data_IF_193792687216
#
_entry.id   IF_193792687216
#
_cell.length_a   1.000
_cell.length_b   1.000
_cell.length_c   1.000
_cell.angle_alpha   90.00
_cell.angle_beta   90.00
_cell.angle_gamma   90.00
#
_symmetry.space_group_name_H-M   'P 1'
#
loop_
_entity.id
_entity.type
_entity.pdbx_description
1 polymer ?
#
# COMPACT_ATOMS: atom_id res chain seq x y z
N UNK A 1 41.08 3.74 39.01
CA UNK A 1 39.80 3.38 39.07
C UNK A 1 39.16 3.17 37.67
N UNK A 2 39.35 2.53 36.87
CA UNK A 2 38.60 2.13 35.72
C UNK A 2 36.67 2.10 35.77
N UNK A 3 36.35 3.20 35.01
CA UNK A 3 34.80 3.04 35.12
C UNK A 3 34.06 2.37 34.12
N UNK A 4 34.27 1.03 34.76
CA UNK A 4 33.24 0.29 33.73
C UNK A 4 32.50 0.80 32.86
N UNK A 5 31.89 0.96 31.86
CA UNK A 5 31.05 1.48 31.63
C UNK A 5 29.50 0.74 31.48
N UNK A 6 28.56 1.43 31.85
CA UNK A 6 27.30 0.63 32.35
C UNK A 6 27.11 0.80 31.14
N UNK A 7 27.07 -0.37 30.50
CA UNK A 7 26.59 -1.07 29.51
C UNK A 7 24.86 -1.01 29.30
N UNK A 8 23.67 0.32 29.60
CA UNK A 8 22.58 -0.11 29.85
C UNK A 8 21.74 0.74 27.97
N UNK A 9 22.74 0.30 27.32
CA UNK A 9 22.06 0.47 25.79
C UNK A 9 21.09 -0.64 24.88
N UNK A 10 20.65 -0.66 24.67
CA UNK A 10 19.83 -1.39 23.44
C UNK A 10 21.23 -1.58 22.50
N UNK A 11 21.56 -3.11 22.61
CA UNK A 11 22.56 -3.56 21.38
C UNK A 11 21.94 -2.95 19.75
N UNK A 12 23.02 -2.62 19.27
CA UNK A 12 22.76 -1.89 17.84
C UNK A 12 23.80 -3.01 16.70
N UNK A 13 23.91 -2.99 15.90
CA UNK A 13 24.95 -3.26 14.59
C UNK A 13 25.09 -1.90 13.61
N UNK A 14 26.37 -1.76 13.40
CA UNK A 14 26.81 -0.52 13.01
C UNK A 14 27.24 -1.10 11.74
N UNK A 15 26.63 -0.22 10.15
CA UNK A 15 27.25 -0.89 9.02
C UNK A 15 27.22 0.30 8.34
N UNK A 16 28.32 0.43 7.17
CA UNK A 16 28.93 1.90 6.88
C UNK A 16 27.88 1.23 5.39
N UNK A 17 27.55 2.49 5.30
CA UNK A 17 26.57 2.79 3.57
C UNK A 17 28.23 2.52 2.49
N UNK A 18 27.56 1.25 1.98
CA UNK A 18 28.51 1.57 0.76
C UNK A 18 27.88 0.16 -0.63
N UNK A 19 28.89 0.50 -1.65
CA UNK A 19 28.04 -0.35 -3.01
C UNK A 19 27.84 -1.78 -2.30
N UNK A 20 28.28 -2.12 -1.64
CA UNK A 20 28.21 -3.74 -1.16
C UNK A 20 26.86 -4.15 0.03
N UNK A 21 26.33 -2.91 0.23
CA UNK A 21 25.47 -3.12 1.36
C UNK A 21 23.90 -2.71 0.64
N UNK A 22 24.07 -1.72 -0.38
CA UNK A 22 22.74 -1.44 -0.97
C UNK A 22 22.30 -2.70 -1.72
N UNK A 23 22.40 -3.66 -1.99
CA UNK A 23 21.82 -5.01 -2.82
C UNK A 23 20.84 -5.38 -1.60
N UNK A 24 21.03 -5.24 0.01
CA UNK A 24 20.10 -5.72 0.79
C UNK A 24 19.19 -4.97 1.43
N UNK A 25 19.07 -3.59 1.37
CA UNK A 25 18.41 -2.65 1.86
C UNK A 25 17.71 -2.53 0.59
N UNK A 26 16.80 -3.16 -0.15
CA UNK A 26 16.07 -3.08 -1.25
C UNK A 26 14.34 -2.76 -0.01
N UNK A 27 13.48 -2.21 -0.72
CA UNK A 27 12.62 -2.24 -0.20
C UNK A 27 11.87 -3.90 0.22
N UNK A 28 10.92 -4.13 0.78
CA UNK A 28 10.40 -5.33 1.10
C UNK A 28 9.63 -5.49 -0.80
N UNK A 29 9.75 -6.42 -1.16
CA UNK A 29 9.02 -6.86 -2.51
C UNK A 29 6.84 -7.10 -2.50
N UNK A 30 6.87 -5.96 -2.92
CA UNK A 30 5.29 -5.84 -2.95
C UNK A 30 4.82 -6.97 -3.30
N UNK A 31 4.04 -7.70 -2.46
CA UNK A 31 3.73 -8.99 -2.67
C UNK A 31 2.31 -8.25 -4.03
N UNK A 32 2.22 -9.56 -5.13
CA UNK A 32 1.76 -8.99 -6.63
C UNK A 32 0.27 -9.76 -6.56
N UNK A 33 -0.59 -9.26 -7.34
CA UNK A 33 -2.22 -9.87 -7.47
C UNK A 33 -1.76 -10.73 -8.68
N UNK A 34 -0.44 -10.47 -9.70
CA UNK A 34 -0.65 -12.15 -10.40
C UNK A 34 -0.72 -13.52 -9.78
N UNK A 35 -0.74 -13.79 -8.57
CA UNK A 35 -0.94 -15.21 -7.88
C UNK A 35 -2.71 -15.38 -7.68
N UNK A 36 -3.00 -14.37 -8.19
CA UNK A 36 -5.39 -14.56 -8.02
C UNK A 36 -5.59 -14.86 -9.22
N UNK A 37 -4.83 -15.19 -10.18
CA UNK A 37 -5.36 -15.44 -11.78
C UNK A 37 -6.18 -14.07 -12.09
N UNK A 38 -6.50 -14.15 -13.42
CA UNK A 38 -7.32 -13.33 -14.18
C UNK A 38 -6.37 -11.68 -14.81
N UNK A 39 -4.84 -12.34 -15.00
CA UNK A 39 -3.91 -11.40 -15.65
C UNK A 39 -3.75 -11.59 -17.12
N UNK A 40 -4.08 -12.88 -17.26
CA UNK A 40 -3.73 -13.03 -18.44
C UNK A 40 -5.18 -14.02 -19.83
N UNK A 41 -5.77 -14.61 -18.63
CA UNK A 41 -6.93 -14.93 -19.19
C UNK A 41 -8.19 -13.88 -19.46
N UNK A 42 -8.92 -14.12 -20.12
CA UNK A 42 -9.98 -12.94 -20.61
C UNK A 42 -11.07 -12.78 -19.05
N UNK A 43 -11.71 -12.00 -19.09
CA UNK A 43 -12.69 -11.99 -17.67
C UNK A 43 -13.01 -13.67 -17.48
N UNK A 44 -13.41 -13.69 -16.13
CA UNK A 44 -13.80 -14.81 -15.85
C UNK A 44 -15.18 -14.88 -15.63
N UNK A 45 -15.24 -16.01 -16.44
CA UNK A 45 -16.73 -17.14 -16.21
C UNK A 45 -17.92 -16.65 -15.02
N UNK A 46 -19.24 -16.06 -14.84
CA UNK A 46 -19.49 -16.05 -13.75
C UNK A 46 -21.13 -17.12 -13.82
N UNK A 47 -20.84 -17.70 -12.82
CA UNK A 47 -21.66 -18.95 -12.66
C UNK A 47 -22.90 -17.90 -11.95
N UNK A 48 -24.40 -18.72 -12.10
CA UNK A 48 -25.61 -17.95 -11.30
C UNK A 48 -25.05 -18.64 -10.29
N UNK A 49 -25.75 -17.22 -8.64
CA UNK A 49 -25.40 -17.65 -7.78
C UNK A 49 -26.74 -17.84 -6.61
N UNK A 50 -26.65 -17.45 -5.65
CA UNK A 50 -27.82 -17.71 -4.50
C UNK A 50 -28.15 -16.23 -4.57
N UNK A 51 -29.01 -15.96 -4.74
CA UNK A 51 -29.84 -14.76 -4.36
C UNK A 51 -30.16 -14.05 -5.66
N UNK A 52 -29.59 -14.46 -6.30
CA UNK A 52 -29.63 -13.60 -8.26
C UNK A 52 -31.08 -13.85 -8.35
N UNK A 53 -31.42 -12.87 -9.10
CA UNK A 53 -33.00 -12.60 -9.83
C UNK A 53 -32.84 -13.03 -11.41
N UNK A 54 -33.57 -13.94 -11.86
CA UNK A 54 -33.19 -14.19 -13.47
C UNK A 54 -34.54 -14.14 -13.65
N UNK A 55 -34.40 -14.14 -15.02
CA UNK A 55 -35.62 -13.82 -15.93
C UNK A 55 -35.65 -14.80 -17.10
N UNK A 56 -36.41 -15.79 -17.07
CA UNK A 56 -36.62 -17.01 -18.31
C UNK A 56 -37.78 -16.62 -19.52
N UNK A 57 -37.07 -16.71 -20.51
CA UNK A 57 -37.69 -16.38 -21.96
C UNK A 57 -37.71 -17.69 -22.45
N UNK A 58 -39.13 -18.79 -22.89
CA UNK A 58 -39.45 -19.86 -23.42
C UNK A 58 -39.58 -19.91 -24.72
N UNK A 59 -39.26 -20.10 -25.55
CA UNK A 59 -39.20 -20.89 -27.05
C UNK A 59 -39.85 -21.91 -27.37
N UNK A 60 -40.80 -21.72 -28.49
CA UNK A 60 -41.39 -23.07 -29.61
C UNK A 60 -40.94 -22.81 -30.75
N UNK A 61 -40.90 -23.93 -31.43
CA UNK A 61 -40.33 -23.65 -32.44
C UNK A 61 -42.01 -23.53 -33.41
N UNK A 62 -43.10 -24.11 -33.30
CA UNK A 62 -44.30 -23.84 -33.69
C UNK A 62 -45.53 -23.07 -32.67
N UNK A 63 -46.57 -22.49 -32.94
CA UNK A 63 -47.43 -22.98 -32.32
C UNK A 63 -48.99 -23.59 -31.55
N UNK A 64 -49.62 -24.06 -30.50
CA UNK A 64 -50.03 -24.82 -30.39
C UNK A 64 -49.37 -26.44 -29.55
N UNK A 65 -48.02 -24.96 -29.09
CA UNK A 65 -47.45 -25.98 -27.91
C UNK A 65 -47.58 -25.95 -26.57
N UNK A 66 -46.81 -26.22 -25.36
CA UNK A 66 -47.18 -26.30 -24.05
C UNK A 66 -47.45 -24.91 -23.91
N UNK A 67 -46.48 -24.08 -24.02
CA UNK A 67 -46.62 -22.13 -23.82
C UNK A 67 -46.94 -21.52 -24.75
N UNK A 68 -46.82 -22.46 -26.35
CA UNK A 68 -47.49 -21.47 -27.01
C UNK A 68 -48.92 -21.37 -27.12
N UNK A 69 -50.09 -20.83 -27.49
CA UNK A 69 -51.39 -21.28 -27.34
C UNK A 69 -51.77 -21.34 -28.84
N UNK A 70 -52.31 -22.01 -29.70
CA UNK A 70 -53.25 -22.00 -31.02
C UNK A 70 -53.75 -20.76 -31.38
N UNK A 71 -54.38 -20.00 -30.73
CA UNK A 71 -54.73 -19.07 -31.68
C UNK A 71 -54.23 -17.82 -31.70
N UNK A 72 -53.91 -17.46 -33.01
CA UNK A 72 -52.90 -16.60 -33.61
C UNK A 72 -53.03 -15.18 -33.57
N UNK A 73 -54.05 -14.49 -32.35
CA UNK A 73 -54.45 -13.39 -32.29
C UNK A 73 -54.05 -12.59 -31.37
N UNK A 74 -52.97 -12.49 -30.18
CA UNK A 74 -52.80 -11.75 -29.30
C UNK A 74 -51.03 -11.59 -28.39
N UNK A 75 -50.46 -12.42 -29.13
CA UNK A 75 -48.60 -11.81 -28.40
C UNK A 75 -47.93 -12.10 -30.02
N UNK A 76 -47.46 -10.78 -29.72
CA UNK A 76 -46.28 -10.69 -30.57
C UNK A 76 -45.30 -11.69 -30.29
N UNK A 77 -45.01 -12.52 -31.18
CA UNK A 77 -43.90 -13.63 -31.00
C UNK A 77 -44.34 -14.96 -30.33
N UNK A 78 -42.83 -15.94 -30.80
CA UNK A 78 -43.30 -17.17 -30.23
C UNK A 78 -42.43 -17.43 -29.27
N UNK A 79 -42.90 -16.93 -28.08
CA UNK A 79 -41.91 -16.82 -26.82
C UNK A 79 -43.06 -16.36 -25.35
N UNK A 80 -42.55 -17.17 -24.64
CA UNK A 80 -43.34 -16.49 -22.97
C UNK A 80 -42.33 -16.36 -22.10
N UNK A 81 -42.01 -14.96 -21.41
CA UNK A 81 -41.48 -14.39 -20.38
C UNK A 81 -42.18 -15.41 -19.42
N UNK A 82 -41.44 -15.66 -18.59
CA UNK A 82 -42.01 -16.50 -17.17
C UNK A 82 -41.28 -15.07 -16.36
N UNK A 83 -42.09 -14.88 -14.94
CA UNK A 83 -42.07 -13.64 -13.29
C UNK A 83 -40.56 -13.94 -13.59
N UNK A 84 -39.70 -13.12 -13.15
CA UNK A 84 -39.16 -12.85 -12.50
C UNK A 84 -38.36 -13.43 -11.01
N UNK A 85 -37.57 -14.44 -11.54
CA UNK A 85 -37.68 -15.71 -10.37
C UNK A 85 -36.09 -15.61 -9.46
N UNK A 86 -35.77 -15.72 -8.65
CA UNK A 86 -34.98 -15.65 -7.21
C UNK A 86 -34.41 -17.21 -7.10
N UNK A 87 -32.88 -17.11 -7.67
CA UNK A 87 -32.31 -18.29 -6.87
C UNK A 87 -32.45 -18.45 -5.75
N UNK A 88 -33.35 -19.89 -5.08
CA UNK A 88 -33.46 -20.03 -3.75
C UNK A 88 -32.50 -20.30 -2.97
N UNK A 89 -32.34 -20.80 -1.88
CA UNK A 89 -31.87 -21.34 -0.55
C UNK A 89 -31.08 -22.77 -0.76
N UNK A 90 -31.84 -23.42 -1.76
CA UNK A 90 -31.72 -24.33 -2.27
C UNK A 90 -30.87 -24.81 -3.80
N UNK A 91 -30.73 -23.31 -4.22
CA UNK A 91 -29.44 -22.91 -5.33
C UNK A 91 -30.46 -23.38 -6.71
N UNK A 92 -31.88 -23.34 -6.49
CA UNK A 92 -32.93 -23.52 -7.76
C UNK A 92 -33.76 -22.58 -8.09
N UNK A 93 -34.05 -22.99 -9.03
CA UNK A 93 -35.63 -21.82 -9.80
C UNK A 93 -36.39 -23.11 -10.39
N UNK A 94 -37.63 -22.25 -10.14
CA UNK A 94 -38.62 -23.16 -10.38
C UNK A 94 -39.44 -22.63 -12.00
N UNK A 95 -39.38 -23.92 -12.98
CA UNK A 95 -39.95 -23.69 -14.54
C UNK A 95 -41.24 -24.46 -14.44
N UNK A 96 -42.37 -23.81 -14.61
CA UNK A 96 -43.37 -24.83 -15.04
C UNK A 96 -43.26 -26.10 -16.03
N UNK A 97 -43.43 -27.42 -16.09
CA UNK A 97 -43.49 -28.25 -16.46
C UNK A 97 -42.17 -29.23 -16.49
N UNK A 98 -41.13 -28.06 -16.10
CA UNK A 98 -39.74 -28.30 -15.76
C UNK A 98 -39.76 -28.72 -14.34
N UNK A 99 -40.26 -28.23 -13.63
CA UNK A 99 -39.91 -28.79 -12.23
C UNK A 99 -38.84 -27.61 -11.34
N UNK A 100 -38.31 -27.43 -10.33
CA UNK A 100 -37.32 -26.75 -10.17
C UNK A 100 -35.98 -27.90 -10.60
N UNK A 101 -35.18 -26.73 -11.04
CA UNK A 101 -34.33 -26.78 -11.69
C UNK A 101 -32.56 -26.33 -10.81
N UNK A 102 -31.52 -27.16 -10.82
CA UNK A 102 -30.39 -26.48 -10.22
C UNK A 102 -29.81 -25.58 -10.91
N UNK A 103 -29.35 -24.14 -10.18
CA UNK A 103 -28.67 -23.13 -11.02
C UNK A 103 -27.94 -22.80 -10.43
N UNK A 104 -28.00 -22.57 -9.08
CA UNK A 104 -26.64 -22.15 -8.54
C UNK A 104 -25.34 -22.76 -8.29
N UNK A 105 -24.01 -22.19 -8.82
CA UNK A 105 -22.99 -22.73 -9.49
C UNK A 105 -22.76 -22.74 -10.67
N UNK A 106 -23.53 -22.88 -11.24
CA UNK A 106 -23.74 -23.00 -12.72
C UNK A 106 -24.08 -21.75 -13.79
N UNK A 107 -23.23 -22.66 -14.95
CA UNK A 107 -23.66 -21.32 -15.84
C UNK A 107 -24.41 -21.29 -16.61
N UNK A 108 -25.27 -19.90 -16.89
CA UNK A 108 -26.61 -19.61 -17.76
C UNK A 108 -26.75 -20.95 -18.75
N UNK A 109 -25.72 -20.98 -19.43
CA UNK A 109 -25.75 -21.86 -20.64
C UNK A 109 -26.06 -23.31 -20.49
N UNK A 110 -25.54 -23.59 -19.16
CA UNK A 110 -25.59 -25.24 -18.78
C UNK A 110 -26.86 -25.22 -18.18
N UNK A 111 -27.38 -23.92 -17.30
CA UNK A 111 -29.03 -23.90 -16.80
C UNK A 111 -30.14 -23.95 -18.08
N UNK A 112 -29.73 -23.31 -18.91
CA UNK A 112 -30.18 -23.12 -20.41
C UNK A 112 -30.68 -24.49 -21.04
N UNK A 113 -29.73 -25.15 -21.04
CA UNK A 113 -29.80 -26.62 -21.60
C UNK A 113 -30.60 -27.63 -20.50
N UNK A 114 -30.36 -27.27 -19.37
CA UNK A 114 -31.23 -28.24 -18.48
C UNK A 114 -32.75 -28.07 -18.97
N UNK A 115 -32.94 -27.23 -18.91
CA UNK A 115 -34.70 -26.55 -19.21
C UNK A 115 -34.54 -27.02 -20.03
N UNK A 116 -34.25 -27.03 -21.16
CA UNK A 116 -34.86 -27.59 -22.83
C UNK A 116 -34.79 -29.28 -22.36
N UNK A 117 -33.61 -29.83 -21.77
CA UNK A 117 -34.12 -31.41 -21.92
C UNK A 117 -35.17 -31.91 -20.86
N UNK A 118 -35.35 -31.02 -19.69
CA UNK A 118 -36.58 -31.17 -18.97
C UNK A 118 -37.93 -31.24 -19.27
N UNK A 119 -38.01 -29.68 -20.33
CA UNK A 119 -39.08 -29.23 -21.24
C UNK A 119 -39.32 -30.15 -23.02
N UNK A 120 -38.24 -30.92 -23.14
CA UNK A 120 -38.28 -31.80 -24.81
C UNK A 120 -39.45 -32.58 -24.69
N UNK A 121 -40.02 -33.50 -23.46
CA UNK A 121 -40.94 -34.39 -23.36
C UNK A 121 -42.15 -33.60 -23.42
N UNK A 122 -42.29 -32.77 -23.59
CA UNK A 122 -43.81 -31.46 -23.12
C UNK A 122 -43.56 -30.59 -23.74
N UNK A 123 -43.43 -29.67 -24.61
CA UNK A 123 -42.84 -28.77 -25.46
C UNK A 123 -42.57 -29.02 -26.93
N UNK A 124 -42.86 -28.20 -28.04
CA UNK A 124 -42.12 -28.45 -29.30
C UNK A 124 -40.83 -27.50 -29.21
N UNK A 125 -40.19 -28.59 -29.54
CA UNK A 125 -37.99 -28.01 -30.03
C UNK A 125 -38.37 -26.83 -28.93
N UNK A 126 -38.27 -27.25 -27.47
CA UNK A 126 -37.93 -26.03 -27.01
C UNK A 126 -36.93 -24.97 -26.84
N UNK A 127 -36.79 -23.76 -26.58
CA UNK A 127 -35.45 -23.24 -26.47
C UNK A 127 -35.30 -21.96 -25.51
N UNK A 128 -34.50 -22.28 -24.72
CA UNK A 128 -34.18 -21.23 -23.38
C UNK A 128 -33.78 -20.39 -23.30
N UNK A 129 -33.62 -19.69 -22.79
CA UNK A 129 -32.98 -18.17 -22.60
C UNK A 129 -33.36 -17.21 -21.35
N UNK A 130 -31.89 -17.50 -20.46
CA UNK A 130 -31.88 -16.84 -19.08
C UNK A 130 -31.05 -15.33 -19.73
N UNK A 131 -32.26 -14.34 -18.70
CA UNK A 131 -31.13 -13.16 -18.64
C UNK A 131 -31.48 -13.05 -16.77
N UNK A 132 -30.11 -12.24 -16.57
CA UNK A 132 -29.82 -12.38 -15.36
C UNK A 132 -30.29 -10.51 -14.91
N UNK A 133 -31.48 -10.48 -14.31
CA UNK A 133 -31.78 -8.86 -13.84
C UNK A 133 -31.26 -8.15 -13.08
N UNK A 134 -30.82 -8.75 -11.60
CA UNK A 134 -30.03 -8.77 -10.33
C UNK A 134 -29.07 -9.63 -9.86
N UNK A 135 -27.66 -8.94 -10.13
CA UNK A 135 -26.70 -10.48 -9.76
C UNK A 135 -26.05 -9.91 -8.06
N UNK A 136 -27.04 -10.07 -7.25
CA UNK A 136 -26.60 -10.82 -6.06
C UNK A 136 -25.16 -11.72 -5.37
N UNK A 137 -24.43 -12.57 -6.33
CA UNK A 137 -23.90 -13.04 -5.80
C UNK A 137 -22.36 -12.76 -6.30
N UNK A 138 -22.51 -12.30 -7.30
CA UNK A 138 -21.55 -11.68 -7.71
C UNK A 138 -21.29 -10.05 -8.04
N UNK A 139 -20.67 -10.04 -6.58
CA UNK A 139 -20.15 -8.53 -6.27
C UNK A 139 -18.72 -8.45 -5.72
N UNK A 140 -18.36 -7.32 -5.92
CA UNK A 140 -17.09 -6.93 -5.04
C UNK A 140 -17.33 -5.72 -4.04
N UNK A 141 -16.84 -5.92 -2.81
CA UNK A 141 -16.91 -5.26 -1.92
C UNK A 141 -15.30 -3.82 -1.74
N UNK A 142 -15.68 -2.82 -2.19
CA UNK A 142 -15.00 -1.64 -2.16
C UNK A 142 -14.83 -0.77 -0.56
N UNK A 143 -13.87 -0.75 -0.42
CA UNK A 143 -14.03 -0.23 1.23
C UNK A 143 -12.66 0.60 1.17
N UNK A 144 -12.40 1.52 2.08
CA UNK A 144 -11.36 2.57 2.47
C UNK A 144 -11.53 3.38 2.40
N UNK A 145 -10.17 4.06 2.04
CA UNK A 145 -9.95 5.77 1.23
C UNK A 145 -10.73 6.04 0.15
N UNK A 146 -11.78 5.36 -0.76
CA UNK A 146 -12.56 5.93 -1.88
C UNK A 146 -13.69 6.54 -1.72
N UNK A 147 -13.97 7.57 -2.72
CA UNK A 147 -14.91 9.05 -2.62
C UNK A 147 -16.01 7.95 -2.52
N UNK A 148 -16.63 6.98 -2.68
CA UNK A 148 -17.93 6.11 -2.62
C UNK A 148 -17.50 4.79 -2.06
N UNK A 149 -17.39 3.97 -0.61
CA UNK A 149 -17.33 2.90 -0.69
C UNK A 149 -18.82 1.89 -1.02
N UNK A 150 -18.68 0.81 -1.52
CA UNK A 150 -19.97 0.59 -1.60
C UNK A 150 -19.41 -1.19 -1.97
N UNK A 151 -20.51 -1.90 -2.33
CA UNK A 151 -20.82 -3.43 -3.61
C UNK A 151 -21.05 -2.69 -4.60
N UNK A 152 -19.91 -3.39 -5.50
CA UNK A 152 -20.29 -3.22 -7.22
C UNK A 152 -20.64 -4.75 -7.87
N UNK A 153 -21.50 -4.76 -8.47
CA UNK A 153 -22.05 -5.66 -9.31
C UNK A 153 -20.78 -6.19 -10.48
N UNK A 154 -20.69 -7.20 -10.44
CA UNK A 154 -19.54 -7.61 -11.37
C UNK A 154 -20.46 -8.11 -12.67
N UNK A 155 -20.27 -7.74 -14.11
CA UNK A 155 -20.63 -7.81 -15.64
C UNK A 155 -20.39 -8.91 -16.12
N UNK A 156 -20.86 -9.68 -16.66
CA UNK A 156 -20.29 -10.56 -18.05
C UNK A 156 -19.05 -10.32 -18.31
N UNK A 157 -18.66 -8.74 -19.10
CA UNK A 157 -17.61 -8.54 -19.55
C UNK A 157 -16.51 -7.98 -18.73
N UNK A 158 -16.58 -8.78 -17.32
CA UNK A 158 -15.70 -9.09 -16.10
C UNK A 158 -14.88 -7.50 -15.80
N UNK A 159 -14.95 -6.63 -14.76
CA UNK A 159 -14.33 -5.56 -14.04
C UNK A 159 -12.69 -6.22 -13.95
N UNK A 160 -12.00 -4.92 -13.97
CA UNK A 160 -10.53 -5.13 -13.24
C UNK A 160 -10.81 -3.63 -11.74
N UNK A 161 -9.21 -4.62 -11.17
CA UNK A 161 -9.14 -3.56 -9.68
C UNK A 161 -9.27 -2.53 -9.95
N UNK A 162 -8.80 -1.44 -10.93
CA UNK A 162 -9.00 -0.15 -11.12
C UNK A 162 -10.06 0.16 -11.54
N UNK A 163 -10.82 -0.69 -12.67
CA UNK A 163 -12.08 -0.38 -12.78
C UNK A 163 -13.22 -0.11 -11.64
N UNK A 164 -13.01 -0.85 -10.85
CA UNK A 164 -13.65 -1.04 -9.46
C UNK A 164 -13.70 0.04 -8.60
N UNK A 165 -12.34 0.52 -8.37
CA UNK A 165 -11.90 1.44 -7.81
C UNK A 165 -12.68 3.08 -8.62
N UNK A 166 -12.35 2.55 -9.77
CA UNK A 166 -13.06 4.19 -10.47
C UNK A 166 -14.65 3.92 -10.35
N UNK A 167 -15.04 2.86 -10.39
CA UNK A 167 -16.44 2.83 -9.93
C UNK A 167 -17.04 3.27 -8.57
N UNK A 168 -16.28 3.05 -7.42
CA UNK A 168 -15.95 3.63 -6.07
C UNK A 168 -15.85 4.89 -6.07
N UNK A 169 -15.68 5.43 -7.19
CA UNK A 169 -15.43 7.36 -7.50
C UNK A 169 -13.99 7.46 -7.20
N UNK A 170 -12.89 6.56 -7.17
CA UNK A 170 -11.75 7.12 -7.19
C UNK A 170 -11.03 7.15 -5.84
N UNK A 171 -10.04 7.31 -5.65
CA UNK A 171 -9.00 7.82 -4.41
C UNK A 171 -10.03 9.15 -3.61
N UNK A 172 -9.69 9.07 -2.06
CA UNK A 172 -9.76 10.21 -1.63
C UNK A 172 -8.59 10.93 -1.19
N UNK A 173 -7.55 10.57 -1.08
CA UNK A 173 -6.26 10.54 -0.63
C UNK A 173 -5.23 10.59 -2.00
N UNK A 174 -3.93 10.95 -1.86
CA UNK A 174 -3.10 10.70 -2.96
C UNK A 174 -2.36 9.56 -3.15
N UNK A 175 -2.42 9.51 -4.54
CA UNK A 175 -1.92 8.34 -4.88
C UNK A 175 -0.69 7.18 -4.68
N UNK A 176 0.23 8.11 -4.11
CA UNK A 176 1.74 7.85 -4.07
C UNK A 176 1.65 7.34 -2.83
N UNK A 177 0.86 7.58 -1.39
CA UNK A 177 1.06 6.69 -0.35
C UNK A 177 -0.55 6.33 -0.07
N UNK A 178 -0.59 5.62 -1.12
CA UNK A 178 -2.18 4.41 -1.09
C UNK A 178 -1.36 3.30 -1.35
N UNK A 179 -1.95 2.52 -0.91
CA UNK A 179 -1.98 0.97 -0.99
C UNK A 179 -3.56 0.14 -1.46
N UNK A 180 -3.36 -0.84 -2.36
CA UNK A 180 -4.45 -1.60 -2.54
C UNK A 180 -4.35 -2.78 -1.67
N UNK A 181 -4.92 -3.41 -1.45
CA UNK A 181 -5.24 -4.88 -0.86
C UNK A 181 -6.34 -5.34 -1.15
N UNK A 182 -5.93 -6.59 -2.06
CA UNK A 182 -6.49 -7.91 -2.67
C UNK A 182 -7.04 -8.70 -1.37
N UNK A 183 -8.59 -8.82 -1.28
CA UNK A 183 -8.46 -10.44 -0.31
C UNK A 183 -9.84 -11.49 -1.27
N UNK A 184 -9.28 -12.23 -1.63
CA UNK A 184 -10.00 -13.24 -2.32
C UNK A 184 -9.64 -14.69 -1.50
N UNK A 185 -11.09 -15.63 -1.33
CA UNK A 185 -11.06 -16.71 -0.64
C UNK A 185 -9.87 -17.05 0.33
N UNK A 186 -9.31 -16.02 1.34
CA UNK A 186 -8.73 -15.97 2.62
C UNK A 186 -7.06 -15.58 2.29
N UNK A 187 -6.75 -15.28 0.62
CA UNK A 187 -5.78 -15.23 0.39
C UNK A 187 -5.78 -13.54 0.42
N UNK A 188 -4.37 -12.74 0.85
CA UNK A 188 -4.58 -11.65 0.61
C UNK A 188 -3.11 -11.16 0.00
N UNK A 189 -3.10 -10.03 -0.97
CA UNK A 189 -2.09 -9.37 -1.38
C UNK A 189 -2.56 -7.83 -1.23
N UNK A 190 -1.14 -7.03 -0.97
CA UNK A 190 -1.04 -5.37 -0.94
C UNK A 190 0.09 -5.00 -2.01
N UNK A 191 -0.24 -3.83 -3.12
CA UNK A 191 -0.09 -3.48 -4.12
C UNK A 191 -0.21 -1.89 -3.85
N UNK A 192 0.78 -1.16 -4.18
CA UNK A 192 0.92 0.26 -4.18
C UNK A 192 -0.09 0.91 -5.50
N UNK A 193 -0.63 1.42 -5.00
CA UNK A 193 -1.62 2.33 -6.17
C UNK A 193 -0.75 2.88 -7.34
N UNK A 194 0.46 3.56 -7.56
CA UNK A 194 0.86 3.71 -8.45
C UNK A 194 1.42 2.51 -9.02
N UNK A 195 1.78 1.64 -8.68
CA UNK A 195 2.32 0.04 -9.14
C UNK A 195 1.11 -0.32 -10.25
N UNK A 196 -0.06 -0.43 -9.63
CA UNK A 196 -0.98 -0.73 -10.32
C UNK A 196 -1.45 -0.09 -11.45
N UNK A 197 -1.26 1.15 -11.56
CA UNK A 197 -1.11 2.48 -12.56
C UNK A 197 -0.35 2.17 -13.50
N UNK A 198 1.17 1.54 -13.18
CA UNK A 198 2.09 1.77 -14.38
C UNK A 198 2.46 0.24 -14.58
N UNK A 199 2.10 -0.87 -13.93
CA UNK A 199 2.06 -2.32 -14.61
C UNK A 199 0.59 -3.14 -14.58
N UNK A 200 -0.06 -3.17 -16.02
CA UNK A 200 -1.15 -3.27 -16.37
C UNK A 200 -1.61 -4.93 -15.82
N UNK A 201 -0.04 -5.58 -15.41
CA UNK A 201 0.02 -7.43 -14.67
C UNK A 201 -0.11 -7.02 -13.30
N UNK A 202 -0.57 -6.45 -12.90
CA UNK A 202 -0.94 -6.52 -11.41
C UNK A 202 -2.59 -5.99 -11.86
N UNK A 203 -2.81 -4.97 -12.58
CA UNK A 203 -4.66 -4.76 -12.84
C UNK A 203 -5.01 -5.97 -13.49
N UNK A 204 -5.38 -7.18 -12.44
CA UNK A 204 -6.32 -8.16 -12.82
C UNK A 204 -7.71 -7.74 -12.68
N UNK A 205 -8.42 -8.68 -13.43
CA UNK A 205 -9.51 -9.40 -13.15
C UNK A 205 -10.50 -9.58 -11.46
N UNK A 206 -11.34 -9.04 -11.28
CA UNK A 206 -11.87 -8.99 -9.90
C UNK A 206 -12.71 -9.97 -10.32
N UNK A 207 -13.12 -11.05 -8.73
CA UNK A 207 -14.14 -12.34 -9.30
C UNK A 207 -15.01 -11.56 -7.70
N UNK A 208 -16.06 -12.75 -7.91
CA UNK A 208 -17.67 -12.59 -6.74
C UNK A 208 -16.91 -12.85 -5.53
N UNK A 209 -17.19 -12.15 -4.45
CA UNK A 209 -17.05 -12.61 -3.21
C UNK A 209 -15.05 -11.26 -2.24
N UNK A 210 -14.84 -11.16 -3.64
CA UNK A 210 -13.34 -10.07 -3.90
C UNK A 210 -13.90 -9.23 -2.47
N UNK A 211 -13.15 -8.65 -1.81
CA UNK A 211 -12.91 -7.58 -1.38
C UNK A 211 -11.32 -6.57 -1.57
N UNK A 212 -11.77 -5.22 -1.73
CA UNK A 212 -10.52 -4.36 -2.11
C UNK A 212 -10.83 -3.25 -1.07
N UNK A 213 -9.75 -3.48 -0.38
CA UNK A 213 -9.10 -2.37 0.66
C UNK A 213 -8.33 -1.10 0.09
N UNK A 214 -8.69 -0.13 0.33
CA UNK A 214 -7.73 1.14 -0.14
C UNK A 214 -7.58 1.91 1.36
N UNK A 215 -5.93 2.00 1.58
CA UNK A 215 -5.62 2.19 2.94
C UNK A 215 -4.46 3.47 2.79
N UNK A 216 -4.75 4.50 3.53
CA UNK A 216 -3.82 5.36 3.15
C UNK A 216 -2.14 5.23 4.32
N UNK A 217 -1.34 5.16 3.42
CA UNK A 217 -0.33 4.84 4.53
C UNK A 217 0.67 5.79 4.49
N UNK A 218 0.45 7.17 5.44
CA UNK A 218 2.07 7.90 5.66
C UNK A 218 2.80 7.62 5.51
N UNK A 219 3.83 7.62 5.02
CA UNK A 219 5.01 7.13 5.36
C UNK A 219 5.90 8.90 5.58
N UNK A 220 6.64 8.56 7.05
CA UNK A 220 7.68 9.21 7.53
C UNK A 220 8.68 9.21 8.75
N UNK A 221 9.89 10.18 8.31
CA UNK A 221 11.25 9.90 8.55
C UNK A 221 11.25 10.94 9.47
N UNK A 222 12.50 11.19 10.50
CA UNK A 222 12.97 11.77 11.24
C UNK A 222 14.01 12.31 10.78
N UNK A 223 14.89 13.67 10.94
CA UNK A 223 15.64 14.38 10.26
C UNK A 223 15.91 14.56 12.13
N UNK A 224 17.17 14.90 12.66
CA UNK A 224 17.92 15.33 14.09
C UNK A 224 19.16 15.49 13.87
N UNK A 225 19.91 16.39 14.48
CA UNK A 225 20.82 16.94 15.21
C UNK A 225 21.04 17.85 14.02
N UNK A 226 22.34 17.63 13.49
CA UNK A 226 23.16 19.07 12.64
C UNK A 226 22.55 19.29 11.35
N UNK A 227 21.37 18.37 10.76
CA UNK A 227 20.72 19.30 9.88
C UNK A 227 20.22 20.97 9.90
N UNK A 228 19.93 21.14 8.33
CA UNK A 228 19.08 22.56 8.81
C UNK A 228 18.09 22.61 9.17
N UNK A 229 17.09 21.68 8.89
CA UNK A 229 15.73 21.58 9.56
C UNK A 229 15.65 19.69 10.46
N UNK A 230 15.49 19.96 11.63
CA UNK A 230 15.45 19.11 12.23
C UNK A 230 13.77 19.06 13.16
N UNK A 231 13.36 17.80 12.10
CA UNK A 231 11.46 17.47 12.52
C UNK A 231 11.45 16.22 12.11
N UNK A 232 10.28 15.83 12.29
CA UNK A 232 9.05 14.82 10.76
C UNK A 232 9.12 15.42 9.54
N UNK A 233 8.93 14.60 8.59
CA UNK A 233 9.01 14.91 7.50
C UNK A 233 8.27 13.94 7.14
N UNK A 234 7.44 14.16 5.52
CA UNK A 234 6.66 13.34 5.25
C UNK A 234 7.54 12.72 3.81
N UNK A 235 6.78 11.40 3.83
CA UNK A 235 7.71 10.93 2.34
C UNK A 235 7.69 11.91 1.16
N UNK A 236 5.93 12.13 0.63
CA UNK A 236 5.94 12.71 -0.49
C UNK A 236 5.92 11.83 -1.68
N UNK A 237 6.74 11.08 -1.38
CA UNK A 237 7.08 10.18 -2.63
C UNK A 237 7.44 8.72 -2.30
N UNK A 238 6.98 7.61 -3.47
CA UNK A 238 7.04 6.67 -2.61
C UNK A 238 7.95 5.80 -2.93
N UNK A 239 9.40 6.36 -3.46
CA UNK A 239 10.83 5.64 -3.41
C UNK A 239 11.49 6.84 -3.09
N UNK A 240 11.48 7.59 -1.62
CA UNK A 240 12.43 8.51 -1.36
C UNK A 240 13.68 7.90 -1.07
N UNK A 241 14.99 8.42 -1.33
CA UNK A 241 15.63 8.05 -0.98
C UNK A 241 17.31 8.94 0.29
N UNK A 242 17.83 8.44 0.76
CA UNK A 242 18.37 8.99 1.91
C UNK A 242 19.52 10.01 1.39
N UNK A 243 20.05 9.89 -0.07
CA UNK A 243 20.04 11.55 -0.22
C UNK A 243 18.39 12.85 -0.63
N UNK A 244 17.67 12.01 -0.91
CA UNK A 244 16.86 13.44 -0.85
C UNK A 244 15.85 13.48 0.10
N UNK A 245 15.80 12.52 1.38
CA UNK A 245 15.77 12.74 2.76
C UNK A 245 16.25 13.96 3.61
N UNK A 246 17.85 13.78 3.09
CA UNK A 246 18.95 14.75 3.63
C UNK A 246 18.91 16.15 3.42
N UNK A 247 18.53 16.16 1.87
CA UNK A 247 18.13 17.04 1.33
C UNK A 247 16.70 17.44 1.53
N UNK A 248 15.46 16.86 1.76
CA UNK A 248 14.72 17.39 2.49
C UNK A 248 14.53 18.07 3.59
N UNK A 249 15.32 17.65 4.45
CA UNK A 249 16.14 18.39 5.88
C UNK A 249 16.87 19.25 5.71
N UNK A 250 16.81 20.39 4.74
CA UNK A 250 17.99 21.24 4.49
C UNK A 250 19.72 20.88 4.86
N UNK A 251 19.51 19.70 4.20
CA UNK A 251 21.41 19.14 4.03
C UNK A 251 21.43 18.95 5.30
N UNK A 252 23.26 19.46 5.71
CA UNK A 252 24.18 19.29 6.31
C UNK A 252 24.31 20.62 6.59
N UNK A 253 24.57 21.20 8.06
CA UNK A 253 25.04 22.36 8.45
C UNK A 253 26.65 22.72 8.45
N UNK A 254 26.68 23.53 7.09
CA UNK A 254 28.20 23.44 7.32
C UNK A 254 29.08 23.83 8.39
N UNK A 255 28.31 24.77 8.95
CA UNK A 255 29.18 25.23 10.23
C UNK A 255 29.30 24.20 11.49
N UNK A 256 28.33 23.19 11.56
CA UNK A 256 27.98 22.52 12.92
C UNK A 256 28.85 21.02 12.44
N UNK A 257 27.77 20.08 11.32
CA UNK A 257 27.89 18.75 10.92
C UNK A 257 29.37 18.03 11.13
N UNK A 258 28.92 16.96 11.03
CA UNK A 258 30.37 16.23 10.66
C UNK A 258 29.61 15.05 9.44
N UNK A 259 30.48 15.82 8.27
CA UNK A 259 30.11 14.97 7.00
C UNK A 259 30.35 13.58 7.27
N UNK A 260 31.28 13.01 7.75
CA UNK A 260 31.12 11.65 8.32
C UNK A 260 30.88 10.56 8.99
N UNK A 261 29.74 11.66 10.00
CA UNK A 261 28.55 11.01 10.88
C UNK A 261 27.22 11.37 10.78
N UNK A 262 26.72 11.20 8.89
CA UNK A 262 25.59 10.77 8.81
C UNK A 262 24.96 9.44 9.26
N UNK A 263 23.93 9.36 10.32
CA UNK A 263 23.63 7.46 10.72
C UNK A 263 21.88 7.66 10.61
N UNK A 264 22.07 6.70 10.16
CA UNK A 264 20.52 6.30 9.52
C UNK A 264 20.28 4.95 11.01
N UNK A 265 18.94 5.52 11.78
CA UNK A 265 18.64 4.30 12.76
C UNK A 265 17.23 3.53 11.66
N UNK A 266 17.78 2.14 11.89
CA UNK A 266 16.50 1.60 10.90
C UNK A 266 16.22 0.02 11.70
N UNK A 267 15.08 -0.64 11.80
CA UNK A 267 14.87 -2.13 12.25
C UNK A 267 15.05 -2.76 11.32
N UNK A 268 16.40 -4.45 11.26
CA UNK A 268 16.30 -4.77 10.36
C UNK A 268 15.73 -6.07 10.19
N UNK A 269 15.82 -6.80 9.38
CA UNK A 269 15.28 -8.27 9.81
C UNK A 269 16.75 -9.38 9.97
N UNK A 270 17.17 -9.94 10.85
CA UNK A 270 18.49 -10.70 11.46
C UNK A 270 18.87 -11.70 9.97
N UNK A 271 17.57 -12.04 9.24
CA UNK A 271 18.03 -12.48 8.16
C UNK A 271 18.67 -11.97 7.07
N UNK A 272 18.58 -10.39 7.16
CA UNK A 272 19.28 -9.89 6.23
C UNK A 272 20.21 -9.51 6.44
N UNK A 273 20.77 -9.17 7.75
CA UNK A 273 22.31 -9.07 8.31
C UNK A 273 22.71 -10.47 8.21
N UNK A 274 22.45 -11.58 8.55
CA UNK A 274 23.13 -12.81 8.24
C UNK A 274 23.66 -12.75 6.86
N UNK A 275 22.79 -12.25 5.93
CA UNK A 275 22.97 -12.46 4.22
C UNK A 275 25.00 -11.54 4.07
N UNK A 276 24.47 -10.37 4.42
CA UNK A 276 25.46 -9.67 4.59
C UNK A 276 26.87 -10.11 5.58
N UNK A 277 26.96 -11.22 6.48
CA UNK A 277 27.85 -11.97 6.90
C UNK A 277 28.21 -11.01 8.44
N UNK A 278 27.03 -10.32 9.08
CA UNK A 278 27.14 -9.64 10.25
C UNK A 278 26.71 -10.78 11.02
N UNK A 279 27.63 -10.87 12.31
CA UNK A 279 27.95 -11.42 13.53
C UNK A 279 25.93 -11.26 14.17
N UNK A 280 25.19 -11.70 14.77
CA UNK A 280 23.75 -11.63 14.57
C UNK A 280 23.46 -12.50 16.65
N UNK A 281 24.43 -13.10 16.95
CA UNK A 281 24.57 -13.66 17.43
C UNK A 281 23.98 -13.03 19.17
N UNK A 282 24.62 -12.30 19.09
CA UNK A 282 23.67 -11.07 20.21
C UNK A 282 22.55 -10.82 20.41
N UNK A 283 21.87 -10.66 19.35
CA UNK A 283 20.47 -10.31 19.03
C UNK A 283 19.42 -11.16 19.30
N UNK A 284 18.68 -11.05 20.32
CA UNK A 284 17.36 -12.41 20.35
C UNK A 284 16.14 -12.11 19.70
N UNK A 285 16.13 -10.93 19.59
CA UNK A 285 14.79 -10.54 18.18
C UNK A 285 14.92 -11.26 16.74
N UNK A 286 13.91 -10.98 16.24
CA UNK A 286 13.88 -11.00 14.42
C UNK A 286 14.10 -9.71 13.82
N UNK A 287 14.32 -8.43 14.44
CA UNK A 287 13.96 -7.66 14.35
C UNK A 287 15.92 -7.14 14.87
N UNK A 288 16.73 -6.67 14.31
CA UNK A 288 17.84 -6.07 15.02
C UNK A 288 17.88 -4.67 14.87
N UNK A 289 18.32 -3.62 15.86
CA UNK A 289 18.66 -1.90 15.56
C UNK A 289 20.03 -1.77 14.83
N UNK A 290 19.31 -1.37 13.74
CA UNK A 290 20.79 -1.08 12.61
C UNK A 290 20.91 0.49 12.84
N UNK A 291 22.27 0.35 12.46
CA UNK A 291 22.59 2.39 12.57
C UNK A 291 23.49 2.20 11.09
N UNK A 292 23.31 2.42 10.33
CA UNK A 292 24.20 2.83 8.87
C UNK A 292 24.83 4.03 8.87
N UNK A 293 26.14 4.39 8.68
CA UNK A 293 26.67 5.54 9.14
C UNK A 293 27.13 5.62 7.25
N UNK A 294 26.77 6.59 6.96
CA UNK A 294 26.43 7.38 5.70
C UNK A 294 28.20 8.62 5.90
N UNK A 295 29.42 8.27 5.41
CA UNK A 295 30.15 8.90 5.32
C UNK A 295 30.39 9.55 3.88
N UNK A 296 30.11 11.07 3.85
CA UNK A 296 29.92 11.79 3.03
C UNK A 296 30.73 12.81 2.37
N UNK A 297 31.91 12.31 3.78
CA UNK A 297 32.94 13.24 2.95
C UNK A 297 34.01 12.46 1.80
N UNK A 298 33.55 11.01 1.71
CA UNK A 298 33.63 10.21 0.37
C UNK A 298 32.81 10.29 -0.37
N UNK A 299 32.82 10.89 -1.99
CA UNK A 299 31.73 11.06 -2.37
C UNK A 299 30.85 9.60 -3.29
N UNK A 300 32.09 8.56 -3.15
CA UNK A 300 31.19 7.57 -3.63
C UNK A 300 29.96 6.89 -2.53
N UNK A 301 30.21 7.62 -1.14
CA UNK A 301 28.72 7.66 -0.27
C UNK A 301 27.80 8.43 -0.42
N UNK A 302 27.94 9.15 -1.66
CA UNK A 302 27.38 10.02 -2.28
C UNK A 302 26.61 9.49 -3.26
N UNK A 303 26.76 8.86 -3.80
CA UNK A 303 26.39 8.16 -4.88
C UNK A 303 25.53 7.07 -4.30
N UNK A 304 25.97 6.02 -3.54
CA UNK A 304 25.29 5.17 -2.78
C UNK A 304 24.03 5.65 -1.85
N UNK A 305 23.75 7.28 -1.06
CA UNK A 305 22.75 7.73 -0.47
C UNK A 305 21.89 7.62 -1.56
N UNK A 306 22.03 8.54 -3.05
CA UNK A 306 21.21 8.52 -3.59
C UNK A 306 20.38 7.32 -4.65
N UNK A 307 20.69 5.76 -3.93
CA UNK A 307 20.56 4.25 -4.21
C UNK A 307 19.78 4.13 -3.18
N UNK A 308 20.02 4.25 -2.33
CA UNK A 308 19.43 4.13 -0.86
C UNK A 308 18.28 4.29 0.00
N UNK A 309 17.33 3.44 -0.09
CA UNK A 309 15.41 3.63 0.16
C UNK A 309 15.20 4.12 1.17
N UNK A 310 14.71 5.09 1.37
CA UNK A 310 14.55 5.20 2.95
C UNK A 310 13.12 3.98 3.52
N UNK A 311 13.03 4.11 4.62
CA UNK A 311 11.69 3.17 4.83
C UNK A 311 11.27 3.90 6.17
N UNK A 312 9.74 3.75 6.30
CA UNK A 312 8.97 4.14 7.19
C UNK A 312 9.20 4.47 8.67
N UNK A 313 9.55 5.72 8.94
CA UNK A 313 9.95 5.50 10.73
C UNK A 313 11.08 5.66 10.47
N UNK A 314 12.25 6.06 9.23
CA UNK A 314 13.59 5.75 9.70
C UNK A 314 13.93 7.27 10.32
N UNK A 315 14.96 6.88 11.08
CA UNK A 315 15.63 8.17 11.90
C UNK A 315 16.88 8.60 10.96
N UNK A 316 17.24 9.59 10.36
CA UNK A 316 18.34 10.25 10.28
C UNK A 316 18.99 10.97 11.37
N UNK A 317 20.18 10.89 11.95
CA UNK A 317 20.72 11.73 12.54
C UNK A 317 22.10 12.43 12.07
N UNK A 318 22.42 13.57 11.97
CA UNK A 318 23.22 14.36 11.73
C UNK A 318 24.45 14.95 12.37
N UNK A 319 25.81 13.85 13.09
CA UNK A 319 26.18 14.07 14.43
C UNK A 319 27.17 15.63 14.17
N UNK A 320 27.53 16.55 15.42
CA UNK A 320 28.12 17.21 15.29
C UNK A 320 29.52 17.33 15.30
N UNK A 321 30.12 18.25 14.36
CA UNK A 321 31.87 18.01 14.57
C UNK A 321 32.52 18.49 15.51
N UNK A 322 33.60 17.95 15.74
CA UNK A 322 34.25 17.58 17.21
C UNK A 322 34.45 19.20 17.39
N UNK A 323 34.66 19.87 16.21
CA UNK A 323 35.43 21.46 16.19
C UNK A 323 34.10 22.47 16.79
N UNK A 324 33.27 22.14 16.86
CA UNK A 324 31.75 22.59 17.17
C UNK A 324 31.97 22.56 18.97
N UNK A 325 32.72 21.40 19.67
CA UNK A 325 32.81 21.56 21.18
C UNK A 325 33.97 22.40 21.68
N UNK A 326 35.07 21.93 20.82
CA UNK A 326 36.25 23.49 20.68
C UNK A 326 35.77 24.60 21.07
N UNK A 327 34.96 25.10 19.86
CA UNK A 327 34.34 26.34 19.78
C UNK A 327 33.66 26.77 20.46
N UNK A 328 32.57 26.01 21.19
CA UNK A 328 31.78 26.24 22.46
C UNK A 328 32.97 26.41 23.58
N UNK A 329 33.76 25.54 24.02
CA UNK A 329 34.93 25.63 25.22
C UNK A 329 34.88 26.83 25.22
N UNK A 330 36.06 27.68 23.75
CA UNK A 330 36.68 28.42 23.29
C UNK A 330 35.82 30.19 23.48
N UNK A 331 34.49 30.09 23.14
CA UNK A 331 33.99 30.82 23.39
C UNK A 331 33.57 31.38 24.80
N UNK A 332 32.99 30.19 26.15
CA UNK A 332 32.86 29.93 27.24
C UNK A 332 34.76 30.60 27.63
N UNK A 333 35.56 30.11 27.52
CA UNK A 333 36.71 30.51 27.40
C UNK A 333 36.87 31.96 27.81
N UNK A 334 36.83 32.46 26.04
CA UNK A 334 36.97 34.16 25.81
C UNK A 334 35.81 35.09 26.58
N UNK A 335 34.80 34.48 27.18
CA UNK A 335 33.51 35.20 27.68
C UNK A 335 33.93 35.03 29.26
N UNK A 336 34.91 34.11 29.43
CA UNK A 336 35.43 34.47 31.16
C UNK A 336 36.51 35.54 30.86
N UNK A 337 37.40 35.51 29.88
CA UNK A 337 38.65 36.46 29.53
C UNK A 337 38.18 37.71 29.59
N UNK A 338 37.33 37.97 28.82
CA UNK A 338 36.26 39.79 28.38
C UNK A 338 35.70 40.08 29.84
N UNK A 339 35.30 38.92 30.89
CA UNK A 339 34.95 39.52 32.06
C UNK A 339 36.51 40.06 32.74
N UNK A 340 37.27 39.63 32.96
CA UNK A 340 38.37 39.49 33.83
C UNK A 340 39.47 41.40 33.19
N UNK A 341 39.06 41.31 31.72
CA UNK A 341 39.66 42.48 30.96
C UNK A 341 39.25 43.67 31.52
N UNK A 342 37.54 43.69 31.53
CA UNK A 342 36.75 44.58 32.01
C UNK A 342 36.70 45.08 32.97
N UNK A 343 37.06 44.01 34.29
CA UNK A 343 37.65 44.66 36.28
C UNK A 343 38.83 45.18 35.78
N UNK A 344 39.37 45.21 35.23
CA UNK A 344 41.15 45.75 35.03
C UNK A 344 40.75 47.03 33.94
N UNK A 345 40.12 47.17 33.39
CA UNK A 345 39.90 48.32 32.45
C UNK A 345 38.90 49.33 33.24
N UNK A 346 38.02 48.65 34.37
CA UNK A 346 37.01 49.45 35.41
C UNK A 346 37.75 50.11 36.56
N UNK A 347 38.50 49.41 36.99
CA UNK A 347 39.45 49.53 38.05
C UNK A 347 40.58 50.81 37.78
N UNK A 348 40.90 50.80 36.65
CA UNK A 348 41.71 51.85 36.13
C UNK A 348 41.31 53.23 35.89
N UNK A 349 39.98 53.09 35.21
CA UNK A 349 39.21 53.92 34.95
C UNK A 349 38.50 54.68 36.01
N UNK A 350 38.28 54.05 37.10
CA UNK A 350 38.00 54.16 38.53
C UNK A 350 39.14 54.67 39.17
N UNK A 351 40.51 54.33 38.76
CA UNK A 351 41.43 55.02 39.80
C UNK A 351 42.04 56.30 39.42
N UNK A 352 41.78 57.00 37.94
CA UNK A 352 42.05 57.99 36.71
C UNK A 352 40.76 58.87 37.45
N UNK A 353 39.80 58.71 37.97
CA UNK A 353 38.43 59.44 37.82
C UNK A 353 38.87 59.46 39.13
N UNK A 354 39.30 59.17 40.35
CA UNK A 354 39.71 59.41 41.93
C UNK A 354 40.83 60.00 41.60
N UNK A 355 41.87 59.93 41.02
CA UNK A 355 43.35 61.10 40.81
C UNK A 355 42.68 62.69 39.82
N UNK A 356 42.02 62.48 38.85
CA UNK A 356 40.91 63.83 38.60
C UNK A 356 40.31 64.34 39.58
N UNK A 357 39.31 64.07 40.63
CA UNK A 357 38.58 64.08 41.66
C UNK A 357 39.98 65.27 42.78
N UNK A 358 40.78 64.49 42.67
CA UNK A 358 42.12 64.60 44.11
C UNK A 358 42.85 66.71 43.71
N UNK A 359 42.83 66.77 42.60
CA UNK A 359 43.78 67.70 42.14
C UNK A 359 42.87 68.99 41.84
#
# INVERSE_FOLDING_TARGET
MTTKERRVGIDYALIDLSKNVLPYFTSPQPTSFKGFGGGRGGAPEIPLGYGDVVEVAIFEAQSGGLFIPSDAGSRPGNYISLPSQTIDRNGTITIPYAGRVPAAGRLKETVEQDVEDRLASRAIEPQVVITTTTSRSSQVAVLGDVNNPQRIEISPAGERVLDVISAAGGLTTNNIETNVTLQRRGKTATVAYNTLLKNPAENIYVAPDDTISIDHERRTYLALGAAGVSGRFDFEESDLTLGEAIAKAGGLRDDRADPAQVLLYRQVPKKTLQAMHVDTTRFAGDAVPVIVRANLRDPATLFAAQQFKMEDKDIIYISNSDSVELVKFLDIVNSVSSTVSGVTDDANDTRNAIQDLGN
#
